data_IF_160704209128
#
_entry.id   IF_160704209128
#
_cell.length_a   1.000
_cell.length_b   1.000
_cell.length_c   1.000
_cell.angle_alpha   90.00
_cell.angle_beta   90.00
_cell.angle_gamma   90.00
#
_symmetry.space_group_name_H-M   'P 1'
#
loop_
_entity.id
_entity.type
_entity.pdbx_description
1 polymer ?
#
# COMPACT_ATOMS: atom_id res chain seq x y z
N UNK A 1 -6.43 15.99 -4.02
CA UNK A 1 -6.44 16.20 -2.23
C UNK A 1 -5.46 15.91 -2.10
N UNK A 2 -4.68 15.11 -0.51
CA UNK A 2 -3.93 15.40 0.13
C UNK A 2 -3.44 13.44 0.10
N UNK A 3 -2.09 13.35 0.38
CA UNK A 3 -1.92 11.78 0.20
C UNK A 3 -2.73 10.53 0.63
N UNK A 4 -3.84 10.86 1.53
CA UNK A 4 -4.64 10.25 2.01
C UNK A 4 -5.76 9.65 0.73
N UNK A 5 -6.20 10.48 -0.21
CA UNK A 5 -7.07 10.87 -1.20
C UNK A 5 -5.84 9.59 -1.96
N UNK A 6 -5.39 9.54 -2.38
CA UNK A 6 -4.42 8.29 -3.23
C UNK A 6 -4.19 7.24 -2.72
N UNK A 7 -4.39 7.04 -1.07
CA UNK A 7 -4.54 5.75 -0.82
C UNK A 7 -5.32 5.19 -0.99
N UNK A 8 -6.34 5.85 -0.83
CA UNK A 8 -8.24 5.39 -0.97
C UNK A 8 -8.61 5.15 -2.45
N UNK A 9 -7.78 5.62 -2.94
CA UNK A 9 -7.85 5.93 -4.77
C UNK A 9 -7.52 4.63 -5.28
N UNK A 10 -6.27 4.09 -4.80
CA UNK A 10 -5.57 2.58 -4.56
C UNK A 10 -6.24 1.21 -4.35
N UNK A 11 -7.04 1.61 -2.75
CA UNK A 11 -7.86 0.85 -2.11
C UNK A 11 -8.86 0.24 -2.68
N UNK A 12 -9.90 1.33 -3.09
CA UNK A 12 -10.82 1.68 -4.34
C UNK A 12 -10.61 0.78 -5.83
N UNK A 13 -9.43 0.77 -5.94
CA UNK A 13 -9.38 0.66 -7.31
C UNK A 13 -8.74 -0.97 -7.59
N UNK A 14 -8.03 -1.17 -6.40
CA UNK A 14 -7.71 -2.55 -6.29
C UNK A 14 -8.28 -3.60 -5.65
N UNK A 15 -9.49 -2.97 -4.60
CA UNK A 15 -10.42 -4.17 -4.11
C UNK A 15 -11.85 -4.60 -4.50
N UNK A 16 -12.16 -5.61 -4.84
CA UNK A 16 -13.00 -6.25 -5.04
C UNK A 16 -14.26 -6.81 -3.79
N UNK A 17 -15.63 -6.90 -4.05
CA UNK A 17 -15.96 -7.43 -2.89
C UNK A 17 -15.73 -8.79 -2.49
N UNK A 18 -14.92 -9.17 -1.17
CA UNK A 18 -14.76 -10.15 -0.79
C UNK A 18 -12.68 -10.54 -1.05
N UNK A 19 -12.23 -9.51 -1.91
CA UNK A 19 -10.90 -9.81 -2.08
C UNK A 19 -9.93 -9.93 -0.28
N UNK A 20 -9.01 -10.48 -0.22
CA UNK A 20 -8.55 -10.96 1.08
C UNK A 20 -7.11 -9.59 0.56
N UNK A 21 -6.90 -9.07 1.86
CA UNK A 21 -6.12 -7.75 1.76
C UNK A 21 -5.15 -8.28 3.10
N UNK A 22 -3.72 -7.73 2.89
CA UNK A 22 -2.73 -8.40 4.05
C UNK A 22 -2.23 -6.66 4.48
N UNK A 23 -2.63 -6.56 5.50
CA UNK A 23 -2.44 -4.89 5.93
C UNK A 23 -0.75 -5.14 7.19
N UNK A 24 -0.04 -4.59 5.94
CA UNK A 24 1.11 -4.81 7.49
C UNK A 24 1.03 -3.32 8.66
N UNK A 25 0.76 -3.82 9.68
CA UNK A 25 0.65 -3.01 10.58
C UNK A 25 1.39 -3.02 11.84
N UNK A 26 2.35 -1.84 11.45
CA UNK A 26 3.64 -1.28 12.67
C UNK A 26 3.22 0.18 12.79
N UNK A 27 2.06 0.47 12.49
CA UNK A 27 2.02 1.84 12.76
C UNK A 27 0.52 2.43 12.55
N UNK A 28 -0.07 3.34 12.73
CA UNK A 28 -1.39 3.96 12.49
C UNK A 28 -2.02 4.28 11.03
N UNK A 29 -0.93 4.47 10.78
CA UNK A 29 -1.34 4.67 9.32
C UNK A 29 -1.33 3.44 8.52
N UNK A 30 -0.09 2.37 8.88
CA UNK A 30 -0.59 0.94 8.63
C UNK A 30 -1.56 0.59 8.84
N UNK A 31 -2.18 0.87 10.15
CA UNK A 31 -3.05 0.05 10.55
C UNK A 31 -4.63 0.84 9.77
N UNK A 32 -4.78 1.99 9.10
CA UNK A 32 -5.61 2.48 8.54
C UNK A 32 -5.95 1.79 7.88
N UNK A 33 -5.17 1.35 6.45
CA UNK A 33 -5.51 0.54 5.72
C UNK A 33 -6.69 -0.35 5.20
N UNK A 34 -6.94 -1.12 6.98
CA UNK A 34 -8.03 -1.82 6.80
C UNK A 34 -9.35 -1.08 6.73
N UNK A 35 -9.40 0.32 7.19
CA UNK A 35 -10.67 0.72 6.99
C UNK A 35 -11.12 1.01 5.31
N UNK A 36 -10.13 1.66 4.81
CA UNK A 36 -10.20 1.35 3.28
C UNK A 36 -10.57 0.29 2.85
N UNK A 37 -9.89 -0.86 2.96
CA UNK A 37 -10.11 -2.25 1.99
C UNK A 37 -11.74 -2.53 2.74
N UNK A 38 -11.86 -2.72 3.85
CA UNK A 38 -13.54 -3.01 4.26
C UNK A 38 -14.64 -1.97 3.67
N UNK A 39 -14.39 -0.68 3.56
CA UNK A 39 -15.21 0.57 3.18
C UNK A 39 -15.68 -0.37 1.67
N UNK A 40 -14.17 -0.70 0.90
CA UNK A 40 -14.01 -1.14 -0.55
C UNK A 40 -15.01 -2.67 -0.58
N UNK A 41 -15.86 -3.67 0.51
CA UNK A 41 -16.16 -4.72 0.62
C UNK A 41 -14.75 -6.07 0.15
N UNK A 42 -13.28 -5.67 0.37
CA UNK A 42 -12.82 -6.52 0.79
C UNK A 42 -12.01 -6.85 2.41
N UNK A 43 -11.75 -7.97 2.63
CA UNK A 43 -11.45 -8.87 3.75
C UNK A 43 -9.96 -8.24 4.02
N UNK A 44 -9.99 -7.51 4.97
CA UNK A 44 -8.27 -6.83 5.35
C UNK A 44 -7.97 -7.81 6.46
N UNK A 45 -6.83 -8.66 6.19
CA UNK A 45 -5.98 -9.09 7.52
C UNK A 45 -4.86 -8.50 8.44
N UNK A 46 -4.85 -8.57 9.77
CA UNK A 46 -3.64 -7.08 10.01
C UNK A 46 -2.53 -8.06 10.69
N UNK A 47 -1.10 -8.31 9.98
CA UNK A 47 -0.22 -8.64 10.24
C UNK A 47 0.35 -7.16 11.28
N UNK A 48 -0.08 -7.40 12.13
CA UNK A 48 0.54 -6.48 13.59
C UNK A 48 1.52 -6.42 14.06
N UNK A 49 2.43 -5.94 14.69
CA UNK A 49 3.75 -5.48 15.31
C UNK A 49 3.52 -4.22 16.53
N UNK A 50 4.78 -4.65 16.72
CA UNK A 50 5.11 -3.48 18.07
C UNK A 50 5.27 -2.28 17.04
N UNK A 51 4.80 -0.76 17.29
CA UNK A 51 5.19 0.09 16.73
C UNK A 51 6.16 1.25 17.27
N UNK A 52 6.91 0.29 17.41
CA UNK A 52 8.14 0.71 17.76
C UNK A 52 9.60 0.05 17.29
N UNK A 53 9.16 -0.96 16.09
CA UNK A 53 9.65 -1.66 15.55
C UNK A 53 9.69 -1.64 14.20
N UNK A 54 10.73 -1.48 13.66
CA UNK A 54 10.18 -2.11 11.97
C UNK A 54 9.72 -3.25 11.55
N UNK A 55 9.13 -3.62 10.21
CA UNK A 55 8.79 -5.02 10.02
C UNK A 55 10.06 -5.80 9.68
N UNK A 56 10.22 -7.34 10.56
CA UNK A 56 11.35 -8.05 9.64
C UNK A 56 10.80 -8.64 9.08
N UNK A 57 11.27 -8.52 8.00
CA UNK A 57 11.47 -9.56 6.97
C UNK A 57 11.32 -11.70 7.07
N UNK A 58 12.42 -11.61 7.50
CA UNK A 58 12.12 -13.13 8.08
C UNK A 58 11.12 -13.93 8.57
N UNK A 59 10.47 -13.00 9.73
CA UNK A 59 9.17 -12.64 10.41
C UNK A 59 8.11 -13.19 9.59
N UNK A 60 8.13 -11.94 8.42
CA UNK A 60 6.93 -11.64 7.19
C UNK A 60 7.34 -12.99 6.60
N UNK A 61 8.81 -13.43 6.26
CA UNK A 61 8.34 -14.29 5.12
C UNK A 61 8.13 -15.73 5.83
N UNK A 62 8.42 -15.81 7.10
CA UNK A 62 7.48 -17.13 7.82
C UNK A 62 6.43 -17.35 7.46
N UNK A 63 5.25 -15.93 7.97
CA UNK A 63 4.34 -16.03 8.20
C UNK A 63 3.43 -16.44 7.02
N UNK A 64 4.08 -15.76 5.68
CA UNK A 64 3.52 -15.65 3.90
C UNK A 64 3.91 -17.28 3.86
N UNK A 65 4.46 -18.02 4.42
CA UNK A 65 4.86 -19.51 4.09
C UNK A 65 3.26 -20.27 4.22
N UNK A 66 2.52 -19.70 5.04
CA UNK A 66 1.35 -20.25 5.20
C UNK A 66 0.17 -19.61 5.31
N UNK A 67 0.44 -18.26 5.13
CA UNK A 67 -0.56 -17.40 4.32
C UNK A 67 0.00 -16.50 3.42
N UNK A 68 -0.60 -16.79 2.35
CA UNK A 68 0.02 -16.37 1.14
C UNK A 68 -1.02 -15.92 0.46
N UNK A 69 -2.36 -16.54 0.45
CA UNK A 69 -3.76 -16.43 -0.08
C UNK A 69 -4.24 -14.69 -0.03
N UNK A 70 -3.65 -13.63 -0.72
CA UNK A 70 -4.18 -12.53 -0.48
C UNK A 70 -3.65 -11.48 -1.84
N UNK A 71 -4.82 -10.68 -2.60
CA UNK A 71 -4.67 -10.29 -3.82
C UNK A 71 -3.33 -9.15 -3.81
N UNK A 72 -3.71 -8.24 -2.35
CA UNK A 72 -2.51 -7.38 -2.45
C UNK A 72 -2.26 -7.35 -1.13
N UNK A 73 -1.11 -6.46 -0.56
CA UNK A 73 -0.59 -6.25 0.72
C UNK A 73 -0.60 -4.89 0.66
N UNK A 74 -0.74 -3.96 1.69
CA UNK A 74 -0.43 -2.61 1.80
C UNK A 74 0.59 -2.18 2.89
N UNK A 75 1.34 -1.20 2.88
CA UNK A 75 2.89 -1.38 3.43
C UNK A 75 3.05 0.27 3.64
N UNK A 76 3.28 1.01 4.93
CA UNK A 76 3.84 2.16 5.20
C UNK A 76 5.55 2.15 4.98
N UNK A 77 5.82 3.43 4.23
CA UNK A 77 7.31 3.05 3.66
C UNK A 77 7.76 4.10 5.05
N UNK A 78 7.59 5.29 5.13
CA UNK A 78 7.90 5.75 6.49
C UNK A 78 6.55 6.41 7.70
N UNK A 79 6.16 6.05 8.82
CA UNK A 79 5.51 6.07 9.71
C UNK A 79 5.74 7.36 10.34
N UNK A 80 5.00 8.45 10.39
CA UNK A 80 5.35 9.83 11.29
C UNK A 80 5.14 10.16 12.27
N UNK A 81 4.15 9.22 12.88
CA UNK A 81 4.28 9.27 14.38
C UNK A 81 4.67 8.26 15.13
N UNK A 82 5.85 7.27 14.90
CA UNK A 82 6.84 6.70 15.06
C UNK A 82 8.10 6.94 14.86
N UNK A 83 7.82 7.48 13.60
CA UNK A 83 9.80 7.71 12.92
C UNK A 83 9.82 6.71 12.35
N UNK A 84 9.41 5.42 12.09
CA UNK A 84 10.00 4.03 11.46
C UNK A 84 9.66 4.36 10.17
N UNK A 85 10.98 3.63 9.54
CA UNK A 85 11.27 3.59 8.28
C UNK A 85 11.11 1.89 7.90
N UNK A 86 10.31 1.19 7.35
CA UNK A 86 9.82 0.27 6.49
C UNK A 86 11.30 -0.03 5.16
N UNK A 87 11.99 -1.18 5.04
CA UNK A 87 12.78 -1.79 4.33
C UNK A 87 11.61 -2.08 2.98
N UNK A 88 10.85 -1.03 2.37
CA UNK A 88 9.67 -1.66 1.27
C UNK A 88 10.91 -2.48 0.07
N UNK A 89 12.11 -1.98 0.26
CA UNK A 89 13.24 -2.59 -1.06
C UNK A 89 13.70 -4.43 -1.15
N UNK A 90 13.18 -4.93 -0.13
CA UNK A 90 13.68 -6.05 0.41
C UNK A 90 11.71 -6.79 0.84
N UNK A 91 10.90 -5.64 1.82
CA UNK A 91 9.77 -6.21 2.07
C UNK A 91 8.62 -6.83 0.34
N UNK A 92 8.84 -5.48 -0.73
CA UNK A 92 7.86 -5.54 -2.01
C UNK A 92 8.21 -6.83 -2.59
N UNK A 93 9.86 -6.94 -2.91
CA UNK A 93 9.80 -8.44 -3.71
C UNK A 93 9.51 -9.58 -3.09
N UNK A 94 9.60 -9.71 -1.38
CA UNK A 94 9.01 -10.91 -0.77
C UNK A 94 7.69 -11.26 -1.23
N UNK A 95 6.57 -10.12 -1.32
CA UNK A 95 5.40 -10.15 -1.58
C UNK A 95 5.39 -10.38 -2.74
N UNK A 96 5.83 -9.94 -3.65
CA UNK A 96 5.83 -10.80 -5.37
C UNK A 96 6.12 -11.96 -5.37
N UNK A 97 6.95 -12.23 -4.23
CA UNK A 97 7.54 -13.73 -4.44
C UNK A 97 6.56 -14.75 -4.19
N UNK A 98 5.53 -14.45 -3.43
CA UNK A 98 4.22 -14.93 -3.04
C UNK A 98 3.50 -14.83 -3.86
N UNK A 99 3.11 -13.77 -4.69
CA UNK A 99 2.39 -13.30 -6.11
C UNK A 99 1.35 -12.53 -5.75
N UNK A 100 1.62 -11.60 -4.19
CA UNK A 100 0.65 -10.79 -3.72
C UNK A 100 1.40 -9.32 -4.11
N UNK A 101 0.53 -8.51 -4.72
CA UNK A 101 0.55 -7.20 -5.16
C UNK A 101 0.99 -6.24 -4.41
N UNK A 102 1.50 -4.99 -4.28
CA UNK A 102 2.04 -4.17 -3.49
C UNK A 102 1.58 -2.90 -3.69
N UNK A 103 0.97 -2.09 -2.54
CA UNK A 103 0.57 -0.96 -2.09
C UNK A 103 1.14 0.25 -1.15
N UNK A 104 2.24 0.56 -1.31
CA UNK A 104 2.99 1.22 -0.67
C UNK A 104 2.69 3.12 0.12
N UNK A 105 2.61 3.03 0.93
CA UNK A 105 2.17 4.58 1.34
C UNK A 105 3.83 5.36 1.39
N UNK A 106 3.95 6.23 0.64
CA UNK A 106 5.30 6.48 0.97
C UNK A 106 5.40 8.09 0.74
N UNK A 107 4.02 8.56 1.27
CA UNK A 107 3.74 10.16 1.52
C UNK A 107 4.23 10.87 2.37
N UNK A 108 4.89 10.46 3.43
CA UNK A 108 5.63 10.29 4.35
C UNK A 108 7.39 10.43 3.94
N UNK A 109 7.58 9.55 2.77
CA UNK A 109 9.37 9.32 2.77
C UNK A 109 9.55 9.66 1.12
N UNK A 110 8.40 9.66 0.26
CA UNK A 110 8.78 10.50 -0.90
C UNK A 110 9.61 11.65 -0.94
N UNK A 111 10.63 11.41 -1.94
CA UNK A 111 11.80 12.41 -2.22
C UNK A 111 12.68 12.32 -0.94
N UNK A 112 12.15 11.64 0.33
CA UNK A 112 13.12 12.27 1.28
C UNK A 112 13.89 10.87 1.30
N UNK A 113 13.60 9.94 1.22
CA UNK A 113 14.09 8.72 1.01
C UNK A 113 14.66 7.99 -0.38
N UNK A 114 15.53 7.07 -0.38
CA UNK A 114 15.66 6.62 -2.12
C UNK A 114 13.99 6.06 -2.49
N UNK A 115 14.23 5.34 -3.36
CA UNK A 115 13.16 5.07 -4.20
C UNK A 115 13.29 4.08 -5.57
N UNK A 116 13.03 3.15 -5.78
CA UNK A 116 13.53 2.43 -6.86
C UNK A 116 11.96 1.62 -6.97
N UNK A 117 10.73 2.26 -7.35
CA UNK A 117 9.64 1.28 -7.88
C UNK A 117 9.90 0.14 -8.87
N UNK A 118 10.51 0.50 -9.62
CA UNK A 118 10.43 -1.04 -10.92
C UNK A 118 11.55 -2.07 -10.60
N UNK A 119 12.78 -1.69 -9.43
CA UNK A 119 13.83 -2.34 -9.46
C UNK A 119 12.97 -2.92 -7.87
N UNK A 120 12.47 -2.20 -7.11
CA UNK A 120 11.66 -2.92 -5.52
C UNK A 120 10.58 -3.49 -6.10
N UNK A 121 10.04 -3.70 -7.25
CA UNK A 121 9.02 -4.46 -7.79
C UNK A 121 6.98 -4.09 -7.04
N UNK A 122 7.41 -2.78 -6.66
CA UNK A 122 5.99 -1.73 -6.05
C UNK A 122 5.29 -1.91 -7.14
N UNK A 123 3.77 -2.43 -6.95
CA UNK A 123 2.92 -1.99 -8.13
C UNK A 123 2.48 -0.66 -7.77
N UNK A 124 2.13 -0.08 -7.21
CA UNK A 124 0.85 0.80 -6.55
C UNK A 124 2.18 1.97 -5.17
N UNK A 125 2.63 2.77 -5.89
CA UNK A 125 3.21 3.72 -4.91
C UNK A 125 2.32 5.15 -4.51
N UNK A 126 1.95 5.59 -3.20
CA UNK A 126 1.20 7.04 -3.28
C UNK A 126 1.85 7.84 -2.29
N UNK A 127 1.82 8.93 -2.86
CA UNK A 127 2.64 10.41 -2.69
C UNK A 127 2.03 11.43 -2.18
N UNK A 128 2.43 12.60 -1.29
CA UNK A 128 1.95 13.94 -1.01
C UNK A 128 2.73 14.88 -1.34
N UNK A 129 2.05 15.84 -1.76
CA UNK A 129 3.05 17.61 -1.77
C UNK A 129 3.57 18.18 -0.58
N UNK A 130 2.58 17.54 0.32
CA UNK A 130 2.75 18.20 1.66
C UNK A 130 3.80 18.25 3.12
N UNK A 131 4.72 16.74 2.82
CA UNK A 131 5.62 16.13 3.25
C UNK A 131 6.83 16.89 2.74
N UNK A 132 8.00 16.43 2.36
CA UNK A 132 9.54 16.30 2.01
C UNK A 132 9.27 17.19 0.97
N UNK A 133 8.19 16.98 -0.05
CA UNK A 133 8.29 18.23 -1.05
C UNK A 133 7.83 20.16 -0.69
N UNK A 134 7.56 19.81 0.44
CA UNK A 134 7.41 21.14 1.20
C UNK A 134 6.74 22.01 0.18
N UNK A 135 5.84 21.88 -0.57
CA UNK A 135 4.32 22.38 -1.39
C UNK A 135 3.61 22.60 0.00
N UNK A 136 2.53 23.19 -0.45
CA UNK A 136 1.04 23.38 -0.31
C UNK A 136 0.46 22.20 -0.11
N UNK A 137 -0.52 21.75 0.96
CA UNK A 137 -1.09 20.44 0.68
C UNK A 137 -2.31 20.63 -0.48
N UNK A 138 -2.80 19.57 -0.67
CA UNK A 138 -3.88 19.70 -2.37
C UNK A 138 -3.43 18.83 -3.09
N UNK A 139 -1.74 18.17 -3.41
CA UNK A 139 -1.70 17.18 -4.65
C UNK A 139 -1.61 15.56 -3.69
N UNK A 140 -1.53 14.77 -4.37
CA UNK A 140 -1.11 13.56 -4.08
C UNK A 140 -0.60 13.02 -5.62
N UNK A 141 0.30 12.30 -5.69
CA UNK A 141 0.48 11.85 -7.24
C UNK A 141 0.92 9.98 -6.89
N UNK A 142 0.23 9.16 -7.65
CA UNK A 142 0.36 7.85 -7.56
C UNK A 142 1.31 7.11 -8.73
N UNK A 143 1.97 6.60 -8.58
CA UNK A 143 2.86 5.48 -9.47
C UNK A 143 2.17 4.40 -9.67
N UNK A 144 1.57 3.50 -10.77
CA UNK A 144 1.32 2.68 -10.99
C UNK A 144 1.43 1.68 -11.96
N UNK A 145 2.09 0.24 -11.64
CA UNK A 145 2.83 -0.46 -12.26
C UNK A 145 1.90 -0.92 -13.19
N UNK A 146 2.29 -1.88 -14.96
CA UNK A 146 1.40 -2.34 -15.53
C UNK A 146 0.52 -3.66 -15.07
N UNK A 147 1.57 -4.02 -14.16
CA UNK A 147 0.64 -5.28 -13.42
C UNK A 147 -0.55 -5.24 -13.01
N UNK A 148 -0.32 -3.88 -11.86
CA UNK A 148 -1.44 -3.09 -11.74
C UNK A 148 -2.85 -2.58 -12.35
N UNK A 149 -2.33 -1.64 -13.06
CA UNK A 149 -3.07 -1.40 -14.26
C UNK A 149 -4.13 -2.71 -15.08
N UNK A 150 -3.13 -3.68 -15.43
CA UNK A 150 -4.00 -5.06 -16.08
C UNK A 150 -4.92 -5.64 -14.54
N UNK A 151 -4.24 -5.54 -13.52
CA UNK A 151 -5.74 -6.33 -12.24
C UNK A 151 -6.66 -5.54 -12.83
N UNK A 152 -6.69 -4.09 -12.17
CA UNK A 152 -7.57 -3.11 -12.30
C UNK A 152 -8.43 -2.92 -13.80
N UNK A 153 -7.89 -3.48 -14.76
CA UNK A 153 -8.49 -3.70 -15.88
C UNK A 153 -9.24 -4.93 -15.79
N UNK A 154 -8.85 -6.34 -15.44
CA UNK A 154 -9.08 -7.63 -15.39
C UNK A 154 -10.43 -7.46 -13.92
N UNK A 155 -10.83 -6.40 -13.08
CA UNK A 155 -11.89 -6.35 -12.45
C UNK A 155 -13.03 -7.21 -12.83
N UNK A 156 -13.93 -7.78 -12.23
CA UNK A 156 -15.42 -8.24 -12.48
C UNK A 156 -15.97 -7.21 -11.63
N UNK A 157 -16.14 -6.30 -11.18
CA UNK A 157 -17.00 -5.24 -10.15
C UNK A 157 -16.45 -4.29 -10.87
N UNK A 158 -17.50 -2.91 -10.80
CA UNK A 158 -17.31 -1.61 -10.76
C UNK A 158 -16.49 -1.01 -9.50
N UNK A 159 -15.37 -0.35 -10.05
CA UNK A 159 -14.57 0.58 -8.56
C UNK A 159 -16.13 1.53 -8.24
N UNK A 160 -16.22 1.20 -6.95
CA UNK A 160 -17.23 2.22 -6.22
C UNK A 160 -17.26 3.47 -5.87
N UNK A 161 -16.45 4.29 -6.79
CA UNK A 161 -16.20 5.39 -6.47
C UNK A 161 -15.86 5.73 -7.75
N UNK A 162 -16.78 6.85 -8.10
CA UNK A 162 -16.29 7.69 -9.24
C UNK A 162 -15.03 8.93 -9.18
N UNK A 163 -14.74 9.46 -8.31
CA UNK A 163 -13.44 10.30 -7.70
C UNK A 163 -12.37 9.32 -7.38
N UNK A 164 -12.32 8.31 -6.46
CA UNK A 164 -11.04 7.79 -6.18
C UNK A 164 -11.06 6.53 -7.00
N UNK A 165 -10.92 6.96 -8.22
CA UNK A 165 -10.80 5.69 -9.41
C UNK A 165 -9.50 6.62 -10.25
N UNK A 166 -8.64 4.94 -9.76
CA UNK A 166 -7.34 5.36 -10.98
C UNK A 166 -7.24 4.92 -12.79
N UNK A 167 -8.47 4.27 -13.28
CA UNK A 167 -8.72 3.63 -14.42
C UNK A 167 -9.53 5.05 -15.01
N UNK A 168 -9.38 5.92 -14.88
CA UNK A 168 -10.13 7.11 -15.57
C UNK A 168 -9.05 8.31 -16.39
#
# INVERSE_FOLDING_TARGET
>A
GEGILGLEAACASMTEPGDRVLVLDNGIYGKGFADFVSMYGGCPELYSRDYRETLDVQELENFLKEHHNYKYATVVHGDTPSGMLNDVSTICPLLKKYGIMTVVDSVSASFGEAMRISDWQIDIMCGGSQKVVSAPPGLTFVVISDDAKKAMAERKTQIASFYANLTT
#
